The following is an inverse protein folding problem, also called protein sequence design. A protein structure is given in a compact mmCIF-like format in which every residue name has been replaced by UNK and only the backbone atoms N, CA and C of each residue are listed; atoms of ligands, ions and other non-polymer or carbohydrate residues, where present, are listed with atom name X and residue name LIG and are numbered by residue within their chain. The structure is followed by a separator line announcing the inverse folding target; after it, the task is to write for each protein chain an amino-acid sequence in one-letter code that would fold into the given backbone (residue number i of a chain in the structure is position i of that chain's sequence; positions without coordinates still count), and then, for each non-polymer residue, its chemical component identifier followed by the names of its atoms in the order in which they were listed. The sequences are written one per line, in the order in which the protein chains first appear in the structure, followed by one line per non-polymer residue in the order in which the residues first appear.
data_IF_611678529187
#
_entry.id   IF_611678529187
#
_cell.length_a   1.000
_cell.length_b   1.000
_cell.length_c   1.000
_cell.angle_alpha   90.00
_cell.angle_beta   90.00
_cell.angle_gamma   90.00
#
_symmetry.space_group_name_H-M   'P 1'
#
loop_
_entity.id
_entity.type
_entity.pdbx_description
1 polymer ?
#
# COMPACT_ATOMS: atom_id res chain seq x y z
N UNK A 1 0.69 4.93 19.26
CA UNK A 1 -0.27 5.34 20.29
C UNK A 1 -1.15 6.65 19.79
N UNK A 2 -0.65 6.89 18.56
CA UNK A 2 -1.09 8.60 18.08
C UNK A 2 -2.57 8.09 16.56
N UNK A 3 -2.07 7.12 15.88
CA UNK A 3 -3.20 6.56 14.90
C UNK A 3 -4.33 6.17 15.09
N UNK A 4 -4.50 5.45 16.34
CA UNK A 4 -5.95 4.95 16.99
C UNK A 4 -7.25 6.17 17.33
N UNK A 5 -6.50 7.45 17.84
CA UNK A 5 -7.04 8.06 18.00
C UNK A 5 -8.39 8.98 16.89
N UNK A 6 -7.60 8.50 15.75
CA UNK A 6 -7.98 9.38 14.76
C UNK A 6 -9.25 8.61 13.82
N UNK A 7 -9.24 7.47 13.69
CA UNK A 7 -10.34 6.77 13.54
C UNK A 7 -11.83 7.16 14.27
N UNK A 8 -11.71 7.16 15.57
CA UNK A 8 -12.72 7.11 16.55
C UNK A 8 -13.23 8.58 15.99
N UNK A 9 -12.96 9.92 15.59
CA UNK A 9 -13.80 11.12 14.91
C UNK A 9 -13.86 11.19 13.59
N UNK A 10 -13.73 10.70 12.92
CA UNK A 10 -13.81 10.21 11.74
C UNK A 10 -15.46 9.38 11.59
N UNK A 11 -15.48 8.24 12.51
CA UNK A 11 -16.70 7.34 12.48
C UNK A 11 -17.75 8.93 13.53
N UNK A 12 -17.76 8.88 14.53
CA UNK A 12 -18.45 9.96 15.40
C UNK A 12 -18.91 11.19 14.16
N UNK A 13 -18.42 11.46 13.15
CA UNK A 13 -19.25 12.94 12.36
C UNK A 13 -19.98 12.03 11.45
N UNK A 14 -19.77 10.86 10.93
CA UNK A 14 -20.89 10.10 10.19
C UNK A 14 -21.69 10.07 10.68
N UNK A 15 -22.57 9.39 11.77
CA UNK A 15 -23.60 8.99 12.22
C UNK A 15 -24.13 10.23 12.64
N UNK A 16 -24.01 11.41 13.31
CA UNK A 16 -24.67 12.90 13.20
C UNK A 16 -25.46 13.42 12.68
N UNK A 17 -25.24 12.86 11.06
CA UNK A 17 -25.68 13.35 10.07
C UNK A 17 -26.55 12.99 9.33
N UNK A 18 -27.26 12.07 9.92
CA UNK A 18 -28.20 11.09 9.13
C UNK A 18 -29.46 11.80 9.84
N UNK A 19 -30.41 12.44 9.40
CA UNK A 19 -31.50 13.71 9.92
C UNK A 19 -32.79 12.41 9.35
N UNK A 20 -33.13 11.54 10.29
CA UNK A 20 -34.34 10.83 10.02
C UNK A 20 -34.78 10.13 11.62
N UNK A 21 -34.73 10.91 12.99
CA UNK A 21 -35.04 10.41 14.09
C UNK A 21 -35.28 11.64 14.69
N UNK A 22 -35.69 12.76 14.19
CA UNK A 22 -36.29 14.16 14.55
C UNK A 22 -38.08 13.72 14.46
N UNK A 23 -38.49 12.93 15.35
CA UNK A 23 -40.20 12.60 15.45
C UNK A 23 -40.76 12.08 16.62
N UNK A 24 -39.76 12.12 17.78
CA UNK A 24 -40.58 12.06 19.07
C UNK A 24 -39.94 12.66 20.54
N UNK A 25 -41.08 13.28 20.92
CA UNK A 25 -41.18 13.87 22.01
C UNK A 25 -41.14 15.52 21.81
N UNK A 26 -42.77 15.90 21.39
CA UNK A 26 -43.02 16.90 22.23
C UNK A 26 -43.73 16.50 22.68
N UNK A 27 -44.42 17.50 24.42
CA UNK A 27 -44.71 17.42 25.80
C UNK A 27 -43.44 17.10 26.78
N UNK A 28 -43.82 17.91 27.77
CA UNK A 28 -42.61 17.49 28.97
C UNK A 28 -42.95 16.75 30.00
N UNK A 29 -42.63 16.23 30.64
CA UNK A 29 -42.10 16.14 31.90
C UNK A 29 -40.51 15.49 32.17
N UNK A 30 -39.89 16.25 33.56
CA UNK A 30 -38.84 16.22 33.50
C UNK A 30 -38.71 14.64 34.74
N UNK A 31 -37.70 13.88 34.01
CA UNK A 31 -37.57 12.55 34.24
C UNK A 31 -35.58 12.99 34.05
N UNK A 32 -35.32 13.04 34.89
CA UNK A 32 -33.64 12.60 35.03
C UNK A 32 -33.36 11.39 34.25
N UNK A 33 -32.63 11.81 33.56
CA UNK A 33 -32.06 10.22 32.70
C UNK A 33 -31.18 9.34 33.75
N UNK A 34 -31.40 8.22 34.50
CA UNK A 34 -30.67 7.54 35.31
C UNK A 34 -29.40 7.07 34.35
N UNK A 35 -28.08 7.69 33.98
CA UNK A 35 -26.73 7.63 33.19
C UNK A 35 -26.98 5.86 34.01
N UNK A 36 -26.89 5.50 34.63
CA UNK A 36 -26.58 4.13 35.51
C UNK A 36 -26.41 2.94 34.32
N UNK A 37 -27.30 2.95 33.63
CA UNK A 37 -27.20 1.96 32.27
C UNK A 37 -26.19 1.83 31.23
N UNK A 38 -25.38 3.60 31.28
CA UNK A 38 -24.62 3.62 30.06
C UNK A 38 -23.34 3.05 30.36
N UNK A 39 -22.79 1.96 31.64
CA UNK A 39 -21.62 1.48 31.54
C UNK A 39 -22.08 0.19 31.20
N UNK A 40 -23.45 -0.38 30.58
CA UNK A 40 -23.77 -1.89 30.45
C UNK A 40 -24.02 -1.84 28.90
N UNK A 41 -23.56 -0.72 27.96
CA UNK A 41 -23.25 -1.05 26.78
C UNK A 41 -21.85 -0.90 26.25
N UNK A 42 -21.02 -1.06 27.51
CA UNK A 42 -19.37 -0.89 26.75
C UNK A 42 -19.19 -2.03 27.07
N UNK A 43 -19.44 -3.14 27.29
CA UNK A 43 -19.17 -4.70 27.53
C UNK A 43 -19.61 -5.80 26.32
N UNK A 44 -20.37 -5.27 25.77
CA UNK A 44 -20.83 -6.32 24.52
C UNK A 44 -19.36 -6.52 23.80
N UNK A 45 -18.59 -7.71 23.14
CA UNK A 45 -17.56 -7.36 22.17
C UNK A 45 -18.38 -7.42 20.82
N UNK A 46 -18.50 -6.17 20.58
CA UNK A 46 -18.90 -5.55 19.09
C UNK A 46 -17.53 -6.75 18.17
N UNK A 47 -18.33 -8.14 18.03
CA UNK A 47 -17.70 -8.93 17.10
C UNK A 47 -17.84 -8.24 15.49
N UNK A 48 -16.92 -7.55 15.10
CA UNK A 48 -17.64 -6.93 13.59
C UNK A 48 -17.28 -8.30 13.00
N UNK A 49 -18.20 -8.90 12.21
CA UNK A 49 -17.95 -10.05 11.21
C UNK A 49 -16.80 -9.87 10.06
N UNK A 50 -15.89 -8.91 10.13
CA UNK A 50 -14.85 -8.27 9.27
C UNK A 50 -13.54 -8.23 10.15
N UNK A 51 -12.53 -8.71 9.88
CA UNK A 51 -11.35 -9.19 10.35
C UNK A 51 -10.81 -7.71 10.57
N UNK A 52 -10.58 -6.77 11.43
CA UNK A 52 -9.85 -5.67 11.40
C UNK A 52 -8.38 -6.20 11.31
N UNK A 53 -7.92 -5.37 10.15
CA UNK A 53 -6.67 -5.75 10.10
C UNK A 53 -5.85 -5.50 10.73
N UNK A 54 -4.62 -6.15 11.42
CA UNK A 54 -3.66 -6.37 11.85
C UNK A 54 -2.18 -5.70 11.22
N UNK A 55 -1.97 -4.62 12.03
CA UNK A 55 -1.04 -4.27 11.43
C UNK A 55 0.60 -4.70 11.42
N UNK A 56 0.10 -6.13 12.18
CA UNK A 56 1.32 -7.18 12.20
C UNK A 56 1.09 -7.73 10.43
N UNK A 57 2.01 -7.41 9.60
CA UNK A 57 1.61 -8.30 9.00
C UNK A 57 2.29 -10.01 9.15
N UNK A 58 1.47 -10.98 8.76
CA UNK A 58 1.77 -12.59 9.27
C UNK A 58 2.99 -12.56 8.35
N UNK A 59 4.10 -12.83 8.90
CA UNK A 59 5.64 -13.32 8.66
C UNK A 59 5.31 -14.92 8.25
N UNK A 60 5.70 -14.90 7.04
CA UNK A 60 5.19 -16.45 6.62
C UNK A 60 6.38 -17.13 7.09
N UNK A 61 6.32 -18.66 7.45
CA UNK A 61 7.35 -19.46 7.48
C UNK A 61 8.06 -20.13 6.41
N UNK A 62 9.59 -20.34 6.72
CA UNK A 62 10.07 -21.05 5.80
C UNK A 62 9.48 -22.14 4.68
N UNK A 63 9.70 -22.37 3.77
CA UNK A 63 9.69 -23.87 3.39
C UNK A 63 10.09 -25.00 3.51
N UNK A 64 8.91 -25.96 4.04
CA UNK A 64 9.27 -27.22 4.52
C UNK A 64 9.76 -28.28 3.67
N UNK A 65 9.21 -28.09 2.40
CA UNK A 65 9.08 -29.15 0.86
C UNK A 65 10.19 -28.65 0.26
N UNK A 66 10.64 -27.15 0.01
CA UNK A 66 11.84 -26.61 -1.61
C UNK A 66 12.97 -25.99 -0.25
N UNK A 67 13.70 -25.12 -1.53
CA UNK A 67 14.26 -24.11 -1.15
C UNK A 67 13.09 -22.48 -0.26
N UNK A 68 14.15 -21.95 0.64
CA UNK A 68 13.75 -20.84 1.18
C UNK A 68 14.60 -19.77 0.88
N UNK A 69 14.58 -19.11 -0.39
CA UNK A 69 15.04 -17.51 -0.47
C UNK A 69 14.64 -16.38 0.35
N UNK A 70 15.24 -15.58 0.41
CA UNK A 70 15.37 -14.16 0.93
C UNK A 70 15.93 -13.27 0.25
N UNK A 71 15.09 -12.32 0.65
CA UNK A 71 15.09 -10.84 -0.06
C UNK A 71 15.08 -9.64 0.54
N UNK A 72 16.55 -8.67 0.32
CA UNK A 72 16.58 -7.50 1.45
C UNK A 72 16.42 -6.08 0.57
N UNK A 73 16.19 -5.54 0.16
CA UNK A 73 16.41 -4.51 -0.62
C UNK A 73 17.15 -3.33 -0.49
N UNK A 74 17.98 -3.70 0.66
CA UNK A 74 18.08 -2.53 1.71
C UNK A 74 19.61 -3.02 1.64
N UNK A 75 20.34 -4.45 1.85
CA UNK A 75 21.08 -5.27 2.18
C UNK A 75 21.69 -6.48 1.22
N UNK A 76 20.56 -6.91 0.29
CA UNK A 76 21.02 -7.78 -0.94
C UNK A 76 22.01 -7.44 -1.36
N UNK A 77 22.17 -8.37 -2.98
CA UNK A 77 22.29 -8.25 -4.09
C UNK A 77 22.39 -9.51 -4.57
N UNK A 78 21.81 -9.24 -5.79
CA UNK A 78 20.85 -10.07 -6.71
C UNK A 78 22.06 -11.45 -7.33
N UNK A 79 23.58 -11.00 -7.28
CA UNK A 79 24.66 -11.82 -7.09
C UNK A 79 24.62 -13.18 -5.89
N UNK A 80 24.16 -12.60 -4.75
CA UNK A 80 23.66 -13.45 -4.08
C UNK A 80 23.45 -14.74 -4.30
N UNK A 81 23.23 -16.07 -3.56
CA UNK A 81 22.61 -17.12 -3.57
C UNK A 81 20.84 -17.03 -2.93
N UNK A 82 20.54 -16.02 -2.03
CA UNK A 82 19.39 -15.97 -1.74
C UNK A 82 18.57 -17.01 -0.45
N UNK A 83 19.92 -17.77 0.03
CA UNK A 83 19.47 -18.98 0.63
C UNK A 83 19.81 -18.91 2.11
N UNK A 84 20.02 -17.39 2.60
CA UNK A 84 19.96 -17.09 4.13
C UNK A 84 20.27 -15.53 4.27
N UNK A 85 19.82 -15.00 5.19
CA UNK A 85 19.34 -13.63 5.48
C UNK A 85 20.77 -12.71 4.76
N UNK A 86 21.74 -13.08 5.14
CA UNK A 86 23.15 -12.58 5.15
C UNK A 86 23.81 -12.49 3.61
N UNK A 87 22.89 -13.34 2.81
CA UNK A 87 23.23 -13.50 1.12
C UNK A 87 21.93 -13.39 0.53
N UNK A 88 21.36 -12.54 1.08
CA UNK A 88 19.78 -12.14 0.50
C UNK A 88 19.99 -11.82 -0.90
N UNK A 89 19.06 -11.79 -1.73
CA UNK A 89 18.57 -11.22 -3.01
C UNK A 89 18.35 -10.04 -2.73
N UNK A 90 18.69 -8.93 -3.79
CA UNK A 90 18.27 -7.79 -3.97
C UNK A 90 16.79 -7.58 -4.20
N UNK A 91 16.35 -8.04 -5.25
CA UNK A 91 15.18 -7.93 -5.95
C UNK A 91 14.31 -9.18 -5.63
N UNK A 92 13.22 -8.71 -5.74
CA UNK A 92 11.79 -9.88 -6.15
C UNK A 92 11.78 -10.19 -7.35
N UNK A 93 12.19 -9.26 -8.56
CA UNK A 93 12.23 -10.32 -9.54
C UNK A 93 12.83 -11.01 -9.57
N UNK A 94 14.03 -10.74 -9.21
CA UNK A 94 15.31 -12.13 -9.41
C UNK A 94 14.83 -13.96 -8.33
N UNK A 95 14.50 -13.37 -7.36
CA UNK A 95 13.71 -14.46 -6.48
C UNK A 95 13.04 -14.97 -7.60
N UNK A 96 11.79 -14.51 -8.42
CA UNK A 96 10.82 -14.89 -8.93
C UNK A 96 11.27 -15.55 -10.40
N UNK A 97 12.50 -15.18 -10.83
CA UNK A 97 12.95 -15.97 -11.96
C UNK A 97 13.80 -16.96 -11.93
N UNK A 98 13.98 -17.23 -10.49
CA UNK A 98 14.84 -18.59 -9.57
C UNK A 98 14.25 -19.93 -9.24
N UNK A 99 12.99 -19.44 -8.85
CA UNK A 99 12.20 -20.44 -8.09
C UNK A 99 11.30 -21.53 -9.08
N UNK A 100 11.17 -22.53 -7.91
CA UNK A 100 10.53 -23.90 -8.23
C UNK A 100 9.80 -24.50 -7.53
N UNK A 101 8.89 -25.33 -8.27
CA UNK A 101 7.78 -25.15 -7.26
C UNK A 101 7.86 -25.97 -5.68
N UNK A 102 7.43 -26.07 -4.71
CA UNK A 102 7.43 -25.74 -3.03
C UNK A 102 8.45 -24.88 -2.34
N UNK A 103 9.15 -24.33 -3.43
CA UNK A 103 9.85 -23.04 -2.79
C UNK A 103 9.18 -21.52 -2.01
N UNK A 104 9.99 -21.07 -1.21
CA UNK A 104 9.04 -19.85 -0.54
C UNK A 104 10.14 -18.80 -0.67
N UNK A 105 9.89 -18.16 -1.33
CA UNK A 105 10.53 -16.43 -0.88
C UNK A 105 10.27 -15.58 -0.14
N UNK A 106 10.42 -15.11 1.06
CA UNK A 106 10.71 -14.79 2.39
C UNK A 106 11.03 -12.98 2.13
N UNK A 107 10.76 -12.26 1.60
CA UNK A 107 10.93 -10.68 1.55
C UNK A 107 11.16 -9.78 2.77
N UNK A 108 12.20 -9.12 3.08
CA UNK A 108 12.47 -7.91 4.41
C UNK A 108 11.42 -7.05 4.30
N UNK A 109 10.77 -6.47 5.12
CA UNK A 109 9.92 -5.33 5.37
C UNK A 109 10.75 -4.03 4.65
N UNK A 110 9.98 -3.31 4.06
CA UNK A 110 10.46 -2.45 3.16
C UNK A 110 9.18 -2.00 2.01
N UNK A 111 9.65 -1.12 1.27
CA UNK A 111 8.97 -0.67 0.14
C UNK A 111 9.86 -1.22 -1.48
N UNK A 112 9.25 -1.97 -2.31
CA UNK A 112 10.29 -2.02 -3.63
C UNK A 112 9.66 -1.83 -4.42
N UNK A 113 10.35 -1.17 -5.17
CA UNK A 113 9.58 -0.46 -6.48
C UNK A 113 10.07 -1.60 -8.01
N UNK A 114 9.28 -1.77 -7.87
CA UNK A 114 9.91 -3.47 -8.52
C UNK A 114 8.32 -3.82 -9.03
N UNK A 115 8.47 -4.91 -10.09
CA UNK A 115 7.47 -6.18 -10.19
C UNK A 115 7.75 -7.44 -9.82
N UNK A 116 6.65 -8.37 -9.35
CA UNK A 116 7.06 -9.54 -9.86
C UNK A 116 5.99 -10.26 -10.78
N UNK A 117 7.03 -10.83 -11.85
CA UNK A 117 7.05 -11.15 -13.32
C UNK A 117 6.92 -12.30 -13.09
N UNK A 118 6.10 -14.03 -13.06
CA UNK A 118 6.56 -15.25 -13.17
C UNK A 118 6.38 -15.72 -14.46
N UNK A 119 7.32 -14.50 -15.49
CA UNK A 119 7.41 -15.27 -16.91
C UNK A 119 8.50 -16.15 -17.10
N UNK A 120 9.71 -15.88 -16.62
CA UNK A 120 10.65 -17.44 -16.66
C UNK A 120 10.38 -18.18 -15.23
N UNK A 121 9.49 -18.09 -14.04
CA UNK A 121 9.25 -18.82 -12.70
C UNK A 121 8.68 -20.25 -13.15
N UNK A 122 8.87 -20.88 -12.73
CA UNK A 122 8.11 -21.99 -12.78
C UNK A 122 6.68 -22.01 -12.41
N UNK A 123 5.66 -23.11 -12.20
CA UNK A 123 4.76 -23.41 -11.67
C UNK A 123 4.98 -24.05 -10.57
N UNK A 124 3.83 -23.73 -9.37
CA UNK A 124 4.06 -24.35 -8.12
C UNK A 124 3.39 -25.77 -8.97
N UNK A 125 2.97 -26.88 -8.18
CA UNK A 125 2.47 -28.37 -8.14
C UNK A 125 1.27 -28.27 -7.05
N UNK A 126 0.81 -29.67 -7.24
CA UNK A 126 -0.46 -29.84 -6.11
C UNK A 126 0.73 -30.50 -4.97
N UNK A 127 0.21 -29.51 -3.91
CA UNK A 127 0.44 -29.41 -2.27
C UNK A 127 2.83 -29.26 -2.53
N UNK A 128 3.14 -28.71 -3.68
CA UNK A 128 4.15 -28.01 -3.62
C UNK A 128 4.20 -26.57 -4.12
N UNK A 129 3.07 -25.28 -3.81
CA UNK A 129 3.06 -24.10 -4.20
C UNK A 129 4.57 -23.86 -3.83
N UNK A 130 4.32 -22.57 -4.73
CA UNK A 130 5.67 -21.54 -4.81
C UNK A 130 4.87 -20.25 -3.55
N UNK A 131 5.69 -19.74 -3.08
CA UNK A 131 4.99 -19.13 -1.99
C UNK A 131 6.08 -17.92 -1.81
N UNK A 132 5.29 -16.19 -2.13
CA UNK A 132 6.32 -15.04 -1.73
C UNK A 132 5.24 -14.32 -0.27
N UNK A 133 6.10 -14.44 0.72
CA UNK A 133 5.50 -13.83 1.56
C UNK A 133 6.32 -12.65 2.37
N UNK A 134 6.11 -12.14 3.33
CA UNK A 134 7.03 -11.20 4.08
C UNK A 134 7.45 -12.05 5.29
N UNK A 135 8.66 -11.28 5.66
CA UNK A 135 9.69 -12.10 7.15
C UNK A 135 10.18 -10.59 7.91
N UNK A 136 10.22 -10.44 8.97
CA UNK A 136 10.48 -9.70 10.17
C UNK A 136 9.21 -8.60 10.17
N UNK A 137 9.64 -7.08 10.67
CA UNK A 137 8.76 -6.49 11.55
C UNK A 137 8.26 -5.68 10.58
N UNK A 138 7.28 -5.08 9.66
CA UNK A 138 6.32 -4.37 8.84
C UNK A 138 6.31 -5.05 7.76
N UNK A 139 5.69 -3.86 6.95
CA UNK A 139 5.01 -4.34 5.77
C UNK A 139 5.95 -4.69 4.84
N UNK A 140 5.93 -5.66 4.03
CA UNK A 140 6.19 -5.49 2.56
C UNK A 140 5.87 -5.11 1.40
N UNK A 141 5.65 -3.59 0.89
CA UNK A 141 4.99 -3.34 -0.02
C UNK A 141 5.83 -3.26 -1.46
N UNK A 142 5.26 -4.09 -2.83
CA UNK A 142 5.27 -4.26 -4.05
C UNK A 142 4.57 -3.25 -4.39
N UNK A 143 5.50 -1.79 -4.83
CA UNK A 143 5.13 -0.77 -5.71
C UNK A 143 5.67 -0.65 -7.04
N UNK A 144 4.47 -0.38 -8.15
CA UNK A 144 4.62 -0.38 -9.49
C UNK A 144 5.01 0.09 -9.98
N UNK A 145 4.89 1.55 -9.18
CA UNK A 145 5.56 2.94 -9.51
C UNK A 145 6.71 3.15 -9.83
N UNK A 146 7.52 4.19 -11.05
CA UNK A 146 8.27 4.33 -11.21
C UNK A 146 8.85 5.52 -10.29
N UNK A 147 10.54 5.64 -9.43
CA UNK A 147 10.67 5.93 -8.56
C UNK A 147 11.13 7.46 -9.67
N UNK A 148 10.18 8.44 -9.13
CA UNK A 148 10.57 10.25 -9.51
C UNK A 148 11.33 10.52 -8.70
N UNK A 149 12.85 10.93 -9.01
CA UNK A 149 13.66 11.92 -8.58
C UNK A 149 14.14 13.42 -9.29
N UNK A 150 14.80 14.08 -8.56
CA UNK A 150 15.12 15.53 -9.53
C UNK A 150 13.74 16.34 -8.80
N UNK A 151 13.25 16.83 -8.10
CA UNK A 151 12.14 17.37 -7.71
C UNK A 151 12.88 18.91 -7.44
N UNK A 152 12.27 19.52 -7.90
CA UNK A 152 12.84 21.16 -7.55
C UNK A 152 11.74 21.86 -7.29
N UNK A 153 11.65 22.59 -5.87
CA UNK A 153 10.58 23.79 -5.04
C UNK A 153 10.01 24.40 -6.84
N UNK A 154 8.80 24.75 -7.08
CA UNK A 154 8.39 26.12 -7.47
C UNK A 154 8.10 26.97 -6.73
N UNK A 155 7.02 26.58 -6.02
CA UNK A 155 5.88 27.58 -5.04
C UNK A 155 6.12 27.11 -4.12
N UNK A 156 5.76 27.62 -2.79
CA UNK A 156 5.23 27.17 -1.74
C UNK A 156 5.40 25.47 -1.37
N UNK A 157 4.15 24.35 -1.45
CA UNK A 157 3.92 23.07 -1.75
C UNK A 157 4.25 22.59 -2.87
N UNK A 158 4.43 23.00 -3.76
CA UNK A 158 4.44 22.68 -5.08
C UNK A 158 5.41 22.32 -6.19
N UNK A 159 5.90 21.57 -6.41
CA UNK A 159 6.91 20.89 -6.53
C UNK A 159 7.39 20.56 -8.44
N UNK A 160 8.19 20.27 -9.10
CA UNK A 160 7.97 19.70 -10.35
C UNK A 160 9.67 18.80 -10.33
N UNK A 161 9.66 17.71 -11.27
CA UNK A 161 10.39 16.95 -11.84
C UNK A 161 10.11 16.36 -12.99
N UNK A 162 11.74 15.65 -13.31
CA UNK A 162 11.62 15.48 -14.58
C UNK A 162 11.02 14.28 -14.48
N UNK A 163 10.28 13.50 -15.95
CA UNK A 163 9.66 12.11 -15.85
C UNK A 163 9.82 11.72 -17.71
N UNK A 164 9.52 10.57 -17.89
CA UNK A 164 9.60 10.26 -19.19
C UNK A 164 8.21 9.15 -19.42
N UNK A 165 7.46 8.83 -18.41
CA UNK A 165 6.43 8.10 -18.59
C UNK A 165 4.88 9.23 -18.59
N UNK A 166 3.95 8.06 -18.72
CA UNK A 166 2.72 8.88 -18.55
C UNK A 166 2.23 8.74 -17.45
N UNK A 167 2.40 9.52 -15.79
CA UNK A 167 1.17 8.97 -15.17
C UNK A 167 0.07 9.04 -14.92
N UNK A 168 -0.60 7.82 -14.59
CA UNK A 168 -2.29 7.74 -14.31
C UNK A 168 -3.03 8.19 -13.17
N UNK A 169 -2.28 8.26 -12.20
CA UNK A 169 -2.19 9.27 -10.70
C UNK A 169 -1.43 9.54 -10.03
N UNK A 170 -1.20 10.33 -9.06
CA UNK A 170 -0.53 10.68 -7.95
C UNK A 170 -0.96 10.53 -7.01
N UNK A 171 -0.48 9.78 -5.78
CA UNK A 171 -1.42 9.72 -4.07
C UNK A 171 -0.05 10.14 -3.73
N UNK A 172 -0.11 10.98 -2.37
CA UNK A 172 0.97 12.09 -1.51
C UNK A 172 0.28 11.26 -0.33
N UNK A 173 1.46 10.08 0.22
CA UNK A 173 0.83 10.38 1.98
C UNK A 173 -0.47 9.15 2.13
N UNK A 174 -0.89 8.21 0.89
CA UNK A 174 -2.18 7.60 0.93
C UNK A 174 -3.00 8.44 0.57
N UNK A 175 -2.63 9.92 -0.17
CA UNK A 175 -3.95 10.37 -0.48
C UNK A 175 -3.78 10.62 -2.13
N UNK A 176 -4.63 10.52 -2.30
CA UNK A 176 -4.95 10.87 -3.76
C UNK A 176 -5.07 12.27 -4.81
N UNK A 177 -4.76 12.50 -5.22
CA UNK A 177 -4.66 14.26 -5.92
C UNK A 177 -5.45 14.24 -7.44
N UNK A 178 -6.20 15.49 -7.24
CA UNK A 178 -6.63 15.85 -8.57
C UNK A 178 -5.62 16.29 -9.76
N UNK A 179 -6.06 15.73 -10.75
CA UNK A 179 -5.66 16.49 -12.04
C UNK A 179 -6.16 17.97 -12.27
N UNK A 180 -4.99 18.85 -12.73
CA UNK A 180 -5.52 19.94 -12.91
C UNK A 180 -5.97 20.06 -14.43
N UNK A 181 -7.03 21.17 -14.72
CA UNK A 181 -7.84 21.45 -16.02
C UNK A 181 -7.10 22.21 -15.73
N UNK A 182 -6.62 23.51 -15.49
CA UNK A 182 -5.95 24.73 -16.23
C UNK A 182 -4.57 24.08 -16.58
N UNK A 183 -4.46 23.27 -16.51
CA UNK A 183 -2.50 22.77 -16.78
C UNK A 183 -1.75 22.94 -15.20
N UNK A 184 -0.50 23.80 -15.56
CA UNK A 184 0.42 23.75 -14.66
C UNK A 184 0.41 24.68 -13.72
N UNK A 185 -0.34 25.67 -14.43
CA UNK A 185 -1.18 27.43 -13.29
C UNK A 185 -2.27 26.84 -12.44
N UNK A 186 -2.75 25.94 -12.79
CA UNK A 186 -3.69 25.62 -11.54
C UNK A 186 -3.02 24.37 -10.93
N UNK A 187 -2.20 24.36 -10.72
CA UNK A 187 -1.31 23.62 -9.14
C UNK A 187 -0.61 24.78 -8.76
N UNK A 188 -1.03 25.37 -7.38
CA UNK A 188 -1.15 26.20 -6.77
C UNK A 188 -0.69 25.32 -5.25
N UNK A 189 0.05 25.96 -4.74
CA UNK A 189 -0.10 25.99 -3.18
C UNK A 189 -1.28 25.53 -1.95
N UNK A 190 -1.24 24.09 -2.02
CA UNK A 190 -2.41 23.67 -1.18
C UNK A 190 -3.78 23.31 -1.91
N UNK A 191 -3.41 23.41 -3.31
CA UNK A 191 -4.18 23.23 -4.08
C UNK A 191 -4.60 21.96 -4.26
N UNK A 192 -4.33 21.01 -3.66
CA UNK A 192 -4.53 19.29 -3.56
C UNK A 192 -4.28 18.68 -5.23
N UNK A 193 -3.25 19.65 -6.34
CA UNK A 193 -3.67 19.59 -7.69
C UNK A 193 -2.23 18.87 -8.08
N UNK A 194 -2.34 18.10 -9.50
CA UNK A 194 -1.37 17.91 -10.94
C UNK A 194 -1.16 17.95 -11.37
N UNK A 195 -0.13 18.02 -12.24
CA UNK A 195 -0.34 17.93 -13.49
C UNK A 195 0.98 17.59 -14.22
N UNK A 196 0.97 17.15 -15.34
CA UNK A 196 1.88 16.38 -16.26
C UNK A 196 1.79 16.60 -17.83
N UNK A 197 2.92 16.97 -18.25
CA UNK A 197 3.26 16.49 -19.59
C UNK A 197 4.44 15.05 -19.73
N UNK A 198 4.28 14.98 -21.23
CA UNK A 198 5.20 14.01 -21.31
C UNK A 198 6.58 14.15 -20.56
N UNK A 199 6.89 14.72 -20.27
CA UNK A 199 8.44 15.14 -19.56
C UNK A 199 8.54 15.79 -18.58
N UNK A 200 7.63 16.33 -17.56
CA UNK A 200 7.22 17.18 -16.85
C UNK A 200 6.21 16.55 -15.91
N UNK A 201 6.55 16.33 -14.51
CA UNK A 201 5.11 16.05 -13.25
C UNK A 201 5.63 17.23 -12.29
N UNK A 202 4.71 18.44 -12.73
CA UNK A 202 4.21 19.09 -11.16
C UNK A 202 3.41 18.44 -10.13
N UNK A 203 3.49 18.95 -8.99
CA UNK A 203 2.54 18.26 -7.63
C UNK A 203 2.43 19.00 -6.78
N UNK A 204 1.16 19.73 -6.19
CA UNK A 204 0.98 19.81 -4.55
C UNK A 204 1.37 19.38 -3.68
N UNK A 205 2.21 19.00 -2.98
CA UNK A 205 2.92 18.30 -1.66
C UNK A 205 1.89 18.55 -0.59
N UNK A 206 1.18 19.65 -0.66
CA UNK A 206 0.26 20.61 1.05
C UNK A 206 1.55 20.65 1.56
N UNK A 207 1.38 19.77 2.90
CA UNK A 207 2.02 19.64 4.33
C UNK A 207 3.51 18.69 4.05
N UNK A 208 3.62 18.14 3.03
CA UNK A 208 5.12 17.36 3.31
C UNK A 208 6.18 17.97 1.89
N UNK A 209 7.26 17.27 1.97
CA UNK A 209 8.51 17.72 0.89
C UNK A 209 8.47 16.15 0.11
N UNK A 210 8.65 16.14 -1.32
CA UNK A 210 9.05 15.28 -2.23
C UNK A 210 9.99 13.92 -1.07
N UNK A 211 11.19 14.42 -0.12
CA UNK A 211 12.09 13.78 0.76
C UNK A 211 11.23 13.24 1.60
N UNK A 212 10.32 13.53 2.07
CA UNK A 212 9.97 12.71 3.20
C UNK A 212 8.21 11.98 2.77
N UNK A 213 7.85 12.57 1.53
CA UNK A 213 6.57 12.03 0.99
C UNK A 213 6.67 10.55 1.13
N UNK A 214 5.81 9.61 1.16
CA UNK A 214 5.26 8.05 0.52
C UNK A 214 4.48 8.67 -0.74
N UNK A 215 5.46 8.07 -1.88
CA UNK A 215 4.84 8.95 -3.47
C UNK A 215 4.47 8.18 -4.06
N UNK A 216 3.13 7.55 -4.62
CA UNK A 216 3.12 6.43 -5.42
C UNK A 216 2.72 7.14 -6.85
N UNK A 217 3.15 6.93 -8.19
CA UNK A 217 2.44 7.69 -9.09
C UNK A 217 2.72 6.42 -9.95
N UNK A 218 1.56 5.54 -10.16
CA UNK A 218 1.00 4.38 -11.33
C UNK A 218 1.28 5.12 -12.75
N UNK A 219 1.59 4.33 -13.16
CA UNK A 219 2.38 4.31 -14.78
C UNK A 219 1.74 3.54 -15.93
N UNK A 220 1.80 3.88 -17.47
CA UNK A 220 1.43 3.11 -18.29
C UNK A 220 2.55 1.71 -18.72
N UNK A 221 3.76 2.51 -17.72
CA UNK A 221 4.79 1.50 -18.35
C UNK A 221 5.12 0.10 -17.24
N UNK A 222 4.47 0.07 -15.90
CA UNK A 222 3.96 -1.41 -15.26
C UNK A 222 2.72 -1.18 -14.97
N UNK A 223 1.92 -1.74 -16.11
CA UNK A 223 0.56 -1.83 -15.81
C UNK A 223 -0.18 -3.15 -15.16
N UNK A 224 1.25 -4.19 -14.65
CA UNK A 224 0.64 -5.16 -14.07
C UNK A 224 1.96 -5.46 -13.22
N UNK A 225 1.84 -5.49 -11.50
CA UNK A 225 2.98 -5.29 -10.46
C UNK A 225 3.32 -6.56 -10.04
N UNK A 226 2.28 -7.82 -10.30
CA UNK A 226 2.39 -9.24 -10.26
C UNK A 226 1.94 -10.13 -11.27
N UNK A 227 2.47 -10.15 -12.15
CA UNK A 227 2.16 -11.20 -13.20
C UNK A 227 2.41 -12.38 -12.99
N UNK A 228 1.36 -13.28 -13.18
CA UNK A 228 1.34 -14.94 -13.18
C UNK A 228 0.71 -15.45 -14.10
N UNK A 229 0.62 -14.76 -15.34
CA UNK A 229 -0.58 -15.39 -16.61
C UNK A 229 0.19 -17.33 -16.81
N UNK A 230 -0.88 -17.78 -17.26
CA UNK A 230 -0.02 -18.77 -16.71
C UNK A 230 0.57 -20.18 -16.10
N UNK A 231 0.28 -19.97 -14.90
CA UNK A 231 1.05 -20.15 -13.87
C UNK A 231 0.41 -20.85 -12.50
N UNK A 232 0.25 -22.02 -12.10
CA UNK A 232 -0.48 -22.85 -10.88
C UNK A 232 -0.02 -22.92 -9.95
N UNK A 233 -0.44 -22.95 -8.65
CA UNK A 233 -0.36 -22.87 -7.23
C UNK A 233 0.35 -22.15 -6.77
N UNK A 234 0.42 -20.85 -7.02
CA UNK A 234 0.86 -19.82 -6.09
C UNK A 234 0.39 -19.08 -5.54
N UNK A 235 1.33 -18.81 -4.19
CA UNK A 235 0.63 -18.45 -2.61
C UNK A 235 1.19 -16.84 -2.44
N UNK A 236 0.33 -16.00 -2.05
CA UNK A 236 1.02 -14.34 -2.38
C UNK A 236 0.89 -13.98 -0.44
N UNK A 237 1.48 -13.74 0.56
CA UNK A 237 1.27 -14.02 1.53
C UNK A 237 1.94 -12.85 2.70
N UNK A 238 1.11 -11.81 3.40
CA UNK A 238 1.50 -10.66 3.90
C UNK A 238 1.88 -10.40 3.10
N UNK A 239 1.48 -9.55 1.54
CA UNK A 239 2.51 -8.34 0.97
C UNK A 239 1.19 -7.34 0.16
N UNK A 240 1.45 -6.21 0.52
CA UNK A 240 0.98 -5.29 0.03
C UNK A 240 1.38 -4.85 -1.50
N UNK A 241 0.35 -4.80 -2.32
CA UNK A 241 0.58 -4.13 -3.89
C UNK A 241 0.07 -3.05 -4.33
N UNK A 242 0.73 -2.59 -4.61
CA UNK A 242 0.30 -0.88 -4.82
C UNK A 242 0.66 -0.02 -6.55
N UNK A 243 0.55 0.78 -6.99
CA UNK A 243 1.46 1.86 -7.96
C UNK A 243 0.97 0.91 -9.34
N UNK A 244 -0.08 0.00 -9.11
CA UNK A 244 -0.35 -0.46 -10.68
C UNK A 244 -1.25 0.08 -11.76
N UNK A 245 -0.39 0.26 -13.34
CA UNK A 245 -1.30 0.88 -14.25
C UNK A 245 -2.73 1.04 -14.57
N UNK A 246 -3.06 -0.67 -14.42
CA UNK A 246 -4.00 -0.81 -15.72
C UNK A 246 -4.64 -2.23 -14.95
N UNK A 247 -4.18 -3.63 -15.02
CA UNK A 247 -4.38 -4.91 -14.27
C UNK A 247 -3.52 -4.53 -12.91
N UNK A 248 -4.35 -4.69 -11.77
CA UNK A 248 -3.90 -4.58 -10.41
C UNK A 248 -3.37 -6.26 -10.41
N UNK A 249 -3.56 -7.18 -9.55
CA UNK A 249 -3.42 -8.47 -9.30
C UNK A 249 -3.93 -9.24 -10.60
#
# INVERSE_FOLDING_TARGET
MQIYARAKSIYANQVYRDASFASIWSQGTAAHADVSHLDRLAQLPIQTPWKVWSPKTPATSPSTIGKTYYVDGKTGSDSNSGLSLSKAFATTQHAADVVQAGDTVLIAAGIYHSTIRMINGASGEPGKPITFGSYGNGPVIIDGSPIVTGWRQISGSVWEARINFKPIAVVINAVPLKPSLDGAIGVTPNSGLWYATPSSLRVDFGRTTPAKADIVIPSTQNETVVYFYNKDYLIFNGLTVRGSGAGGI
#
